data_IF_454895609811
#
_entry.id   IF_454895609811
#
_cell.length_a   1.000
_cell.length_b   1.000
_cell.length_c   1.000
_cell.angle_alpha   90.00
_cell.angle_beta   90.00
_cell.angle_gamma   90.00
#
_symmetry.space_group_name_H-M   'P 1'
#
loop_
_entity.id
_entity.type
_entity.pdbx_description
1 polymer ?
#
# COMPACT_ATOMS: atom_id res chain seq x y z
N UNK A 1 2.40 12.98 -11.81
CA UNK A 1 1.42 12.65 -10.68
C UNK A 1 1.34 11.75 -9.76
N UNK A 2 0.95 11.95 -8.96
CA UNK A 2 1.20 11.07 -8.03
C UNK A 2 0.05 10.17 -8.10
N UNK A 3 0.24 8.55 -8.11
CA UNK A 3 -0.65 7.17 -7.71
C UNK A 3 -1.78 7.21 -6.89
N UNK A 4 -2.63 6.36 -7.48
CA UNK A 4 -3.79 6.45 -6.81
C UNK A 4 -4.49 4.66 -6.66
N UNK A 5 -4.00 3.95 -5.83
CA UNK A 5 -5.10 2.90 -5.89
C UNK A 5 -6.21 2.96 -4.98
N UNK A 6 -6.74 2.83 -5.93
CA UNK A 6 -8.20 2.39 -5.38
C UNK A 6 -8.45 1.40 -5.14
N UNK A 7 -8.80 0.81 -4.10
CA UNK A 7 -9.01 -0.83 -3.85
C UNK A 7 -10.81 -0.91 -4.00
N UNK A 8 -11.00 -1.04 -5.28
CA UNK A 8 -12.22 -1.90 -5.49
C UNK A 8 -12.45 -3.12 -5.83
N UNK A 9 -13.07 -3.83 -4.79
CA UNK A 9 -13.29 -5.45 -4.84
C UNK A 9 -14.02 -6.29 -6.06
N UNK A 10 -12.69 -6.79 -6.72
CA UNK A 10 -13.02 -7.54 -7.76
C UNK A 10 -13.95 -8.66 -7.79
N UNK A 11 -15.50 -8.52 -7.67
CA UNK A 11 -16.25 -9.45 -7.21
C UNK A 11 -17.43 -8.98 -7.09
N UNK A 12 -18.02 -9.41 -7.60
CA UNK A 12 -19.82 -9.51 -7.59
C UNK A 12 -20.53 -10.97 -6.92
N UNK A 13 -19.46 -11.30 -5.82
CA UNK A 13 -19.40 -12.47 -4.77
C UNK A 13 -19.04 -11.89 -3.52
N UNK A 14 -19.94 -12.23 -2.60
CA UNK A 14 -19.94 -11.62 -0.84
C UNK A 14 -18.50 -12.11 -0.64
N UNK A 15 -17.07 -12.49 -1.37
CA UNK A 15 -16.12 -12.46 -0.71
C UNK A 15 -15.16 -11.05 -0.09
N UNK A 16 -15.42 -11.31 1.39
CA UNK A 16 -14.44 -10.66 2.12
C UNK A 16 -13.04 -11.41 1.95
N UNK A 17 -12.48 -10.68 1.64
CA UNK A 17 -11.34 -11.04 1.08
C UNK A 17 -10.13 -10.75 2.58
N UNK A 18 -11.28 -10.06 3.47
CA UNK A 18 -10.25 -9.31 4.94
C UNK A 18 -10.77 -10.43 5.41
N UNK A 19 -11.67 -11.38 5.45
CA UNK A 19 -11.66 -12.50 6.34
C UNK A 19 -10.61 -13.81 6.37
N UNK A 20 -9.84 -13.27 5.43
CA UNK A 20 -8.67 -14.57 5.01
C UNK A 20 -7.64 -13.94 5.62
N UNK A 21 -7.64 -13.02 6.63
CA UNK A 21 -6.29 -12.67 6.90
C UNK A 21 -7.19 -12.55 8.89
N UNK A 22 -6.32 -13.72 9.28
CA UNK A 22 -6.23 -13.65 10.80
C UNK A 22 -6.52 -12.38 11.69
N UNK A 23 -6.95 -12.01 12.42
CA UNK A 23 -8.07 -11.37 13.21
C UNK A 23 -6.47 -10.62 13.84
N UNK A 24 -5.63 -11.15 14.70
CA UNK A 24 -4.40 -11.14 15.03
C UNK A 24 -3.01 -10.84 14.48
N UNK A 25 -3.60 -10.57 13.41
CA UNK A 25 -1.88 -10.61 12.20
C UNK A 25 -1.38 -9.54 12.85
N UNK A 26 -0.45 -9.49 12.51
CA UNK A 26 0.84 -8.31 13.41
C UNK A 26 0.04 -7.10 12.42
N UNK A 27 0.36 -7.06 10.43
CA UNK A 27 0.14 -5.95 9.64
C UNK A 27 -1.30 -5.52 10.17
N UNK A 28 -2.82 -6.29 11.01
CA UNK A 28 -3.53 -5.19 10.55
C UNK A 28 -3.76 -4.85 12.33
N UNK A 29 -2.87 -5.14 13.31
CA UNK A 29 -2.64 -4.56 14.50
C UNK A 29 -1.71 -2.60 14.01
N UNK A 30 -1.13 -3.33 12.85
CA UNK A 30 -0.08 -1.89 12.41
C UNK A 30 -1.14 -0.72 12.04
N UNK A 31 -2.18 -1.85 10.65
CA UNK A 31 -2.67 -0.65 10.09
C UNK A 31 -3.82 0.07 11.36
N UNK A 32 -4.53 -0.58 12.38
CA UNK A 32 -5.43 0.15 12.73
C UNK A 32 -4.73 1.37 13.73
N UNK A 33 -3.66 1.41 13.74
CA UNK A 33 -2.80 2.25 14.99
C UNK A 33 -2.23 3.63 13.82
N UNK A 34 -1.42 3.55 12.77
CA UNK A 34 -0.94 4.08 11.79
C UNK A 34 -1.57 4.67 10.79
N UNK A 35 -1.99 5.92 11.04
CA UNK A 35 -2.89 6.67 9.57
C UNK A 35 -1.47 6.73 8.32
N UNK A 36 -1.29 6.73 7.13
CA UNK A 36 -0.70 7.38 6.13
C UNK A 36 -1.19 8.15 5.19
N UNK A 37 -2.40 9.01 5.83
CA UNK A 37 -3.06 9.65 4.77
C UNK A 37 -2.13 10.65 4.71
N UNK A 38 -1.32 11.55 5.55
CA UNK A 38 -0.15 12.50 5.81
C UNK A 38 1.13 12.34 4.72
N UNK A 39 1.17 11.20 4.14
CA UNK A 39 2.27 10.78 3.38
C UNK A 39 2.02 11.35 1.91
N UNK A 40 0.40 11.48 1.69
CA UNK A 40 -0.11 11.98 -0.19
C UNK A 40 0.39 13.60 -0.09
N UNK A 41 0.17 14.61 1.12
CA UNK A 41 -0.04 15.70 1.61
C UNK A 41 1.70 16.17 1.33
N UNK A 42 2.14 15.32 2.23
CA UNK A 42 4.00 15.83 2.12
C UNK A 42 4.88 15.16 1.00
N UNK A 43 4.32 14.50 -0.07
CA UNK A 43 5.13 14.37 -1.37
C UNK A 43 4.61 14.82 -2.42
N UNK A 44 2.98 15.44 -2.03
CA UNK A 44 2.47 16.49 -3.45
C UNK A 44 3.38 17.33 -3.91
N UNK A 45 4.37 18.16 -3.39
CA UNK A 45 5.15 19.29 -4.19
C UNK A 45 5.97 18.93 -4.51
N UNK A 46 6.47 16.95 -4.42
CA UNK A 46 7.41 16.91 -5.33
C UNK A 46 7.06 16.16 -6.58
N UNK A 47 5.75 15.99 -6.85
CA UNK A 47 5.48 15.63 -7.73
C UNK A 47 5.15 16.24 -9.10
N UNK A 48 4.84 16.21 -10.29
CA UNK A 48 4.22 16.86 -11.31
C UNK A 48 2.65 16.87 -11.27
N UNK A 49 1.94 17.90 -11.27
CA UNK A 49 0.90 18.47 -10.56
C UNK A 49 -0.28 17.16 -12.12
N UNK A 50 0.16 17.52 -13.42
CA UNK A 50 -1.09 16.79 -14.26
C UNK A 50 -0.50 16.11 -15.15
N UNK A 51 0.92 15.76 -15.46
CA UNK A 51 1.59 15.69 -16.30
C UNK A 51 2.63 14.15 -16.44
N UNK A 52 3.07 13.42 -17.06
CA UNK A 52 3.26 12.23 -17.27
C UNK A 52 2.56 11.11 -16.18
N UNK A 53 3.76 10.05 -16.62
CA UNK A 53 2.96 8.73 -15.92
C UNK A 53 2.67 8.47 -14.71
N UNK A 54 1.48 8.38 -14.16
CA UNK A 54 1.27 8.34 -12.53
C UNK A 54 2.27 7.16 -11.79
N UNK A 55 2.67 7.57 -10.93
CA UNK A 55 3.71 6.93 -9.90
C UNK A 55 2.52 5.75 -9.42
N UNK A 56 3.50 5.02 -8.57
CA UNK A 56 2.82 4.17 -7.67
C UNK A 56 2.36 5.16 -5.87
N UNK A 57 1.18 4.61 -5.85
CA UNK A 57 0.53 5.38 -4.70
C UNK A 57 1.31 5.77 -3.69
N UNK A 58 1.59 6.83 -3.44
CA UNK A 58 2.67 7.31 -1.89
C UNK A 58 2.20 6.44 -0.91
N UNK A 59 1.17 5.94 -0.36
CA UNK A 59 0.77 5.66 0.47
C UNK A 59 1.04 4.14 0.74
N UNK A 60 0.23 3.47 -0.63
CA UNK A 60 1.00 1.80 -0.63
C UNK A 60 2.31 2.18 -0.64
N UNK A 61 3.52 2.82 -1.28
CA UNK A 61 4.71 2.48 -1.49
C UNK A 61 5.14 2.58 -0.18
N UNK A 62 5.04 3.82 1.07
CA UNK A 62 4.96 3.56 2.60
C UNK A 62 5.09 2.44 3.28
N UNK A 63 3.28 1.72 3.08
CA UNK A 63 3.17 0.56 3.26
C UNK A 63 3.79 -0.80 2.72
N UNK A 64 4.52 -0.57 1.26
CA UNK A 64 5.49 -1.73 1.05
C UNK A 64 6.90 -1.55 1.81
N UNK A 65 6.94 -0.64 2.40
CA UNK A 65 8.18 0.05 2.74
C UNK A 65 8.17 -1.08 4.38
N UNK A 66 7.39 -0.80 4.70
CA UNK A 66 6.84 -1.00 6.31
C UNK A 66 6.82 -2.53 6.21
N UNK A 67 6.29 -3.69 5.56
CA UNK A 67 6.74 -4.84 4.92
C UNK A 67 7.59 -5.25 4.70
N UNK A 68 8.38 -4.42 4.28
CA UNK A 68 9.71 -5.00 3.90
C UNK A 68 11.05 -4.85 4.99
N UNK A 69 10.45 -3.63 6.01
CA UNK A 69 11.32 -3.73 7.06
C UNK A 69 11.11 -4.97 8.24
N UNK A 70 9.23 -5.16 8.87
CA UNK A 70 8.99 -5.74 9.17
C UNK A 70 9.31 -7.41 9.00
N UNK A 71 9.60 -7.92 7.82
CA UNK A 71 9.73 -9.23 7.58
C UNK A 71 11.40 -8.78 6.93
N UNK A 72 11.65 -8.30 6.95
CA UNK A 72 13.38 -8.46 6.51
C UNK A 72 13.50 -8.79 5.18
N UNK A 73 12.63 -8.22 4.08
CA UNK A 73 12.97 -8.25 2.85
C UNK A 73 13.59 -6.82 1.74
N UNK A 74 15.14 -7.44 1.61
CA UNK A 74 16.01 -6.00 1.35
C UNK A 74 15.60 -6.22 -0.29
N UNK A 75 15.11 -6.95 -1.28
CA UNK A 75 15.09 -6.69 -2.36
C UNK A 75 13.94 -6.71 -3.03
N UNK A 76 13.55 -5.01 -3.15
CA UNK A 76 12.45 -4.19 -3.99
C UNK A 76 12.01 -5.04 -4.96
N UNK A 77 12.50 -5.77 -5.93
CA UNK A 77 11.53 -7.04 -7.03
C UNK A 77 11.04 -7.82 -5.92
N UNK A 78 12.00 -9.05 -4.64
CA UNK A 78 11.31 -9.54 -3.97
C UNK A 78 10.08 -9.20 -3.42
N UNK A 79 10.07 -7.87 -2.42
CA UNK A 79 9.25 -7.19 -2.28
C UNK A 79 7.95 -7.05 -3.06
N UNK A 80 8.18 -6.82 -4.27
CA UNK A 80 6.75 -6.63 -5.37
C UNK A 80 5.90 -7.87 -5.89
N UNK A 81 7.20 -9.19 -5.09
CA UNK A 81 6.47 -10.34 -5.64
C UNK A 81 5.88 -10.94 -4.27
N UNK A 82 6.51 -10.51 -3.36
CA UNK A 82 5.67 -10.92 -1.77
C UNK A 82 4.36 -10.22 -2.02
N UNK A 83 4.08 -8.62 -2.37
CA UNK A 83 2.44 -7.88 -1.66
C UNK A 83 2.10 -8.12 -3.40
N UNK A 84 2.35 -9.24 -4.60
CA UNK A 84 1.68 -9.51 -5.88
C UNK A 84 1.24 -7.86 -6.30
N UNK A 85 2.30 -7.07 -6.20
CA UNK A 85 2.31 -5.34 -7.17
C UNK A 85 2.62 -5.62 -8.43
#
# INVERSE_FOLDING_TARGET
MQGVQAFEPQAKANIDLDSFVAEDHFLRRIDRVLDLAFVRELTAPRYAAQQGRPSIDPEVFFRMQLVAYFYGIAKDRRLCEEVRY
#
